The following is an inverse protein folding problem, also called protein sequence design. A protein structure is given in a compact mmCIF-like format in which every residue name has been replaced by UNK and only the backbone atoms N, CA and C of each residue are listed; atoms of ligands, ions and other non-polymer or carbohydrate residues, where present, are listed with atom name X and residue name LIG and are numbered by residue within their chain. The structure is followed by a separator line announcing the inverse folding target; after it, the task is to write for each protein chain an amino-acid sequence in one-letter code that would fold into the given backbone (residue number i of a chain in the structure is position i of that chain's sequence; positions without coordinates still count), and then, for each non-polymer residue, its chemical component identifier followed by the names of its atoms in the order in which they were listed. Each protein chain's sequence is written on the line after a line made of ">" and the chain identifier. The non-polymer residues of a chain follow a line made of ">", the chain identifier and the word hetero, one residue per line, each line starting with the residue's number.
data_IF_017083663840
#
_entry.id   IF_017083663840
#
_cell.length_a   1.000
_cell.length_b   1.000
_cell.length_c   1.000
_cell.angle_alpha   90.00
_cell.angle_beta   90.00
_cell.angle_gamma   90.00
#
_symmetry.space_group_name_H-M   'P 1'
#
loop_
_entity.id
_entity.type
_entity.pdbx_description
1 polymer ?
#
# COMPACT_ATOMS: atom_id res chain seq x y z
N UNK A 1 -8.05 -26.37 3.51
CA UNK A 1 -7.30 -27.12 4.67
C UNK A 1 -8.53 -26.48 5.54
N UNK A 2 -9.39 -27.31 6.51
CA UNK A 2 -10.32 -26.59 7.70
C UNK A 2 -10.06 -25.61 8.06
N UNK A 3 -10.38 -23.89 8.56
CA UNK A 3 -10.62 -22.81 8.84
C UNK A 3 -9.53 -22.78 10.31
N UNK A 4 -10.55 -23.67 11.29
CA UNK A 4 -9.91 -23.87 12.52
C UNK A 4 -8.39 -24.97 12.74
N UNK A 5 -8.22 -25.76 11.63
CA UNK A 5 -6.90 -26.82 11.75
C UNK A 5 -6.10 -25.49 11.49
N UNK A 6 -6.19 -24.75 10.22
CA UNK A 6 -5.40 -23.63 9.93
C UNK A 6 -4.58 -22.68 10.74
N UNK A 7 -5.67 -21.94 11.44
CA UNK A 7 -5.63 -20.92 12.50
C UNK A 7 -4.88 -21.80 14.14
N UNK A 8 -5.53 -22.70 14.67
CA UNK A 8 -5.50 -22.51 15.68
C UNK A 8 -4.21 -24.50 16.10
N UNK A 9 -4.20 -24.50 14.79
CA UNK A 9 -3.06 -25.74 14.78
C UNK A 9 -1.60 -25.33 13.71
N UNK A 10 -1.62 -25.35 12.60
CA UNK A 10 -0.99 -24.68 11.67
C UNK A 10 0.11 -23.99 11.97
N UNK A 11 -0.83 -22.91 11.93
CA UNK A 11 -0.60 -21.44 11.99
C UNK A 11 0.12 -20.92 13.46
N UNK A 12 -0.17 -21.65 14.98
CA UNK A 12 0.49 -21.98 15.83
C UNK A 12 1.55 -22.61 15.96
N UNK A 13 1.74 -23.77 15.40
CA UNK A 13 2.69 -24.32 14.98
C UNK A 13 3.75 -23.70 14.38
N UNK A 14 3.67 -22.94 13.42
CA UNK A 14 4.90 -22.34 12.59
C UNK A 14 4.97 -21.47 13.07
N UNK A 15 4.65 -20.70 13.86
CA UNK A 15 4.87 -19.64 14.76
C UNK A 15 5.72 -19.97 15.66
N UNK A 16 5.71 -21.02 16.48
CA UNK A 16 6.57 -21.39 17.43
C UNK A 16 7.87 -21.92 17.01
N UNK A 17 7.81 -23.11 15.31
CA UNK A 17 8.79 -23.45 15.13
C UNK A 17 9.81 -22.31 14.55
N UNK A 18 9.20 -21.06 14.23
CA UNK A 18 10.06 -19.51 14.00
C UNK A 18 10.54 -18.87 14.91
N UNK A 19 10.06 -19.61 15.83
CA UNK A 19 10.30 -18.57 17.40
C UNK A 19 8.88 -17.04 17.24
N UNK A 20 8.32 -17.29 16.44
CA UNK A 20 7.36 -15.77 16.43
C UNK A 20 6.54 -15.78 17.38
N UNK A 21 6.16 -14.71 17.91
CA UNK A 21 5.39 -14.26 18.95
C UNK A 21 4.10 -13.40 18.37
N UNK A 22 4.04 -14.10 17.18
CA UNK A 22 2.89 -13.08 16.45
C UNK A 22 1.42 -12.78 17.40
N UNK A 23 1.00 -14.09 18.13
CA UNK A 23 -0.33 -13.87 18.88
C UNK A 23 -0.23 -12.74 20.52
N UNK A 24 1.26 -12.83 21.08
CA UNK A 24 2.07 -12.17 21.95
C UNK A 24 1.39 -10.76 21.94
N UNK A 25 2.12 -10.39 20.27
CA UNK A 25 1.92 -9.16 20.17
C UNK A 25 0.59 -8.46 20.07
N UNK A 26 0.20 -9.36 19.06
CA UNK A 26 -1.69 -9.59 19.20
C UNK A 26 -2.20 -8.79 20.12
N UNK A 27 -2.36 -9.84 21.12
CA UNK A 27 -2.66 -9.14 22.61
C UNK A 27 -2.16 -8.17 23.28
N UNK A 28 -1.05 -7.36 22.97
CA UNK A 28 -0.77 -6.25 23.80
C UNK A 28 -0.66 -5.58 22.83
N UNK A 29 -0.91 -5.01 21.68
CA UNK A 29 -1.81 -3.94 20.84
C UNK A 29 -2.64 -3.84 20.60
N UNK A 30 -3.82 -4.58 20.55
CA UNK A 30 -5.07 -4.86 20.21
C UNK A 30 -5.95 -3.57 20.83
N UNK A 31 -5.38 -3.44 22.09
CA UNK A 31 -6.16 -2.01 22.88
C UNK A 31 -5.51 -0.61 22.63
N UNK A 32 -4.25 -0.55 21.68
CA UNK A 32 -3.80 0.65 21.83
C UNK A 32 -4.41 1.26 20.68
N UNK A 33 -5.48 0.99 19.80
CA UNK A 33 -6.32 2.39 19.53
C UNK A 33 -6.99 2.88 19.65
N UNK A 34 -7.70 1.90 21.21
CA UNK A 34 -8.63 2.63 21.99
C UNK A 34 -8.02 3.88 23.10
N UNK A 35 -6.85 4.12 23.18
CA UNK A 35 -6.08 4.43 24.27
C UNK A 35 -6.34 6.24 23.88
N UNK A 36 -6.42 7.16 25.26
CA UNK A 36 -6.55 8.20 24.68
C UNK A 36 -5.27 8.75 23.20
N UNK A 37 -5.96 9.97 22.72
CA UNK A 37 -5.01 10.61 21.71
C UNK A 37 -3.75 11.12 22.67
N UNK A 38 -3.59 11.43 23.61
CA UNK A 38 -2.64 12.30 24.21
C UNK A 38 -1.57 11.02 24.56
N UNK A 39 -2.11 9.61 25.46
CA UNK A 39 -1.38 8.65 25.45
C UNK A 39 -0.87 7.67 23.96
N UNK A 40 -1.56 7.80 22.69
CA UNK A 40 -1.36 7.37 21.74
C UNK A 40 0.15 8.14 21.68
N UNK A 41 -0.16 9.67 21.39
CA UNK A 41 0.98 10.43 21.18
C UNK A 41 2.75 10.26 22.34
N UNK A 42 2.09 10.29 23.52
CA UNK A 42 2.64 9.87 24.25
C UNK A 42 4.00 8.38 24.13
N UNK A 43 3.26 7.07 23.88
CA UNK A 43 3.73 5.87 23.84
C UNK A 43 4.47 6.12 22.15
N UNK A 44 3.96 6.79 21.01
CA UNK A 44 4.55 6.61 19.57
C UNK A 44 6.52 7.43 20.00
N UNK A 45 6.04 8.71 20.88
CA UNK A 45 7.21 9.44 21.14
C UNK A 45 8.06 8.50 22.23
N UNK A 46 8.06 8.22 23.12
CA UNK A 46 8.90 6.96 23.87
C UNK A 46 9.15 5.70 22.60
N UNK A 47 8.59 5.31 21.74
CA UNK A 47 9.12 4.49 20.30
C UNK A 47 10.03 5.10 20.12
N UNK A 48 9.70 6.66 19.74
CA UNK A 48 10.74 6.86 18.91
C UNK A 48 12.02 7.36 19.39
N UNK A 49 11.79 7.80 20.40
CA UNK A 49 13.27 7.96 21.24
C UNK A 49 13.97 6.44 21.54
N UNK A 50 13.63 5.57 22.40
CA UNK A 50 14.20 4.34 22.02
C UNK A 50 14.53 3.94 20.37
N UNK A 51 14.31 4.11 19.34
CA UNK A 51 14.69 3.73 18.00
C UNK A 51 15.49 4.71 17.55
N UNK A 52 15.46 5.94 18.30
CA UNK A 52 16.53 6.76 17.83
C UNK A 52 18.10 6.51 18.19
N UNK A 53 18.07 6.67 19.84
CA UNK A 53 19.12 6.06 20.84
C UNK A 53 19.84 4.41 20.14
N UNK A 54 18.86 3.57 19.96
CA UNK A 54 19.15 2.17 19.48
C UNK A 54 20.23 2.37 17.99
N UNK A 55 19.68 3.05 17.00
CA UNK A 55 20.32 3.55 15.69
C UNK A 55 21.51 4.53 16.47
N UNK A 56 21.82 5.25 16.85
CA UNK A 56 23.38 6.24 17.45
C UNK A 56 24.11 5.03 18.34
N UNK A 57 23.53 4.41 18.95
CA UNK A 57 24.55 3.84 19.36
C UNK A 57 25.00 1.85 18.91
N UNK A 58 24.45 1.67 17.83
CA UNK A 58 24.22 0.57 17.56
C UNK A 58 24.57 0.33 15.78
N UNK A 59 24.69 1.35 15.34
CA UNK A 59 24.05 1.59 13.64
C UNK A 59 25.10 2.73 13.32
N UNK A 60 26.40 1.87 12.78
CA UNK A 60 27.61 2.50 12.66
C UNK A 60 26.82 4.20 11.21
N UNK A 61 26.22 3.64 10.79
CA UNK A 61 25.41 4.95 9.48
C UNK A 61 24.81 6.00 10.40
N UNK A 62 24.19 5.79 11.14
CA UNK A 62 23.07 6.63 12.17
C UNK A 62 23.63 7.36 12.84
N UNK A 63 24.91 6.97 13.74
CA UNK A 63 26.11 7.59 14.81
C UNK A 63 26.68 8.82 14.12
N UNK A 64 27.20 8.41 12.68
CA UNK A 64 27.90 9.37 11.98
C UNK A 64 26.92 10.52 11.25
N UNK A 65 25.68 9.91 10.95
CA UNK A 65 24.90 11.02 10.70
C UNK A 65 24.29 11.56 11.26
N UNK A 66 23.80 11.25 12.77
CA UNK A 66 23.91 12.54 14.05
C UNK A 66 24.97 13.23 14.39
N UNK A 67 25.97 13.01 14.28
CA UNK A 67 27.37 13.70 14.48
C UNK A 67 27.11 14.67 13.90
N UNK A 68 26.97 14.68 12.15
CA UNK A 68 27.36 15.48 11.06
C UNK A 68 26.52 16.47 11.16
N UNK A 69 24.72 16.05 11.88
CA UNK A 69 24.17 17.24 11.84
C UNK A 69 23.90 17.56 13.35
N UNK A 70 24.81 17.44 14.13
CA UNK A 70 24.92 18.21 15.88
C UNK A 70 24.03 17.67 16.65
N UNK A 71 23.31 16.32 16.17
CA UNK A 71 21.94 15.99 17.49
C UNK A 71 22.33 15.01 18.25
N UNK A 72 22.00 16.22 20.06
CA UNK A 72 22.01 15.87 20.97
C UNK A 72 21.27 14.53 21.33
N UNK A 73 21.26 13.20 20.78
CA UNK A 73 20.59 12.10 21.25
C UNK A 73 19.78 12.08 22.70
N UNK A 74 20.67 12.64 23.52
CA UNK A 74 20.64 12.40 25.15
C UNK A 74 19.56 13.31 25.25
N UNK A 75 19.56 14.61 24.71
CA UNK A 75 18.91 15.69 25.16
C UNK A 75 18.01 16.14 23.85
N UNK A 76 17.21 15.53 22.77
CA UNK A 76 16.19 15.51 22.22
C UNK A 76 14.41 16.08 22.30
N UNK A 77 14.13 17.29 22.28
CA UNK A 77 13.04 17.21 22.41
C UNK A 77 12.08 16.93 21.45
N UNK A 78 11.10 16.11 21.73
CA UNK A 78 10.63 14.72 20.46
C UNK A 78 9.07 15.70 20.59
N UNK A 79 8.23 16.27 19.57
CA UNK A 79 8.94 15.89 18.25
C UNK A 79 9.82 17.21 17.50
N UNK A 80 10.33 18.14 18.01
CA UNK A 80 10.36 19.61 17.69
C UNK A 80 12.20 19.23 17.05
N UNK A 81 13.04 18.70 17.75
CA UNK A 81 14.03 18.58 16.80
C UNK A 81 14.33 17.33 15.68
N UNK A 82 13.50 16.62 15.64
CA UNK A 82 13.35 15.61 14.89
C UNK A 82 13.23 16.37 13.31
N UNK A 83 12.95 17.37 13.12
CA UNK A 83 12.64 17.74 11.71
C UNK A 83 14.34 18.08 11.35
N UNK A 84 14.95 18.26 12.14
CA UNK A 84 16.38 18.42 11.65
C UNK A 84 16.91 17.25 11.47
N UNK A 85 16.82 15.83 11.56
CA UNK A 85 17.17 14.71 11.08
C UNK A 85 17.04 14.82 9.69
N UNK A 86 18.21 14.18 9.16
CA UNK A 86 17.93 14.28 7.29
C UNK A 86 16.99 13.52 6.69
N UNK A 87 16.43 13.83 5.77
CA UNK A 87 15.38 12.73 4.90
C UNK A 87 16.41 11.78 4.25
N UNK A 88 15.99 10.67 4.31
CA UNK A 88 16.98 9.41 3.82
C UNK A 88 15.60 9.00 2.51
N UNK A 89 16.84 8.96 1.31
CA UNK A 89 15.71 8.31 0.17
C UNK A 89 16.04 6.59 -0.23
N UNK A 90 15.88 5.76 -1.26
CA UNK A 90 16.32 4.46 -1.69
C UNK A 90 17.38 4.83 -1.66
N UNK A 91 18.52 5.87 -2.25
CA UNK A 91 19.59 5.59 -3.23
C UNK A 91 20.95 5.73 -1.75
N UNK A 92 20.36 6.37 -0.84
CA UNK A 92 21.56 5.96 -0.24
C UNK A 92 20.97 5.14 1.40
N UNK A 93 20.03 4.70 1.04
CA UNK A 93 19.93 3.04 2.15
C UNK A 93 20.86 2.04 0.90
N UNK A 94 20.60 2.04 -0.48
CA UNK A 94 21.08 0.97 -1.06
C UNK A 94 22.96 1.28 -1.01
N UNK A 95 23.12 2.82 -1.19
CA UNK A 95 24.95 3.06 -0.78
C UNK A 95 25.68 2.51 0.51
N UNK A 96 24.49 2.56 1.61
CA UNK A 96 24.91 2.36 2.81
C UNK A 96 24.62 1.12 3.15
N UNK A 97 24.14 0.51 2.57
CA UNK A 97 23.16 -1.13 3.00
C UNK A 97 24.11 -2.12 4.19
N UNK A 98 25.43 -2.01 3.86
CA UNK A 98 26.31 -2.96 4.93
C UNK A 98 25.93 -1.98 6.06
N UNK A 99 26.28 -0.93 6.55
CA UNK A 99 26.15 0.06 7.43
C UNK A 99 25.60 0.41 8.35
N UNK A 100 23.88 0.26 7.28
CA UNK A 100 22.61 0.67 8.13
C UNK A 100 21.83 -0.40 8.68
N UNK A 101 23.12 -1.39 9.43
CA UNK A 101 22.36 -2.49 9.85
C UNK A 101 22.89 -2.38 11.36
N UNK A 102 21.85 -3.08 12.48
CA UNK A 102 22.67 -3.64 13.69
C UNK A 102 23.54 -4.28 13.56
N UNK A 103 24.73 -4.25 13.68
CA UNK A 103 25.68 -5.60 13.56
C UNK A 103 25.89 -6.72 15.12
N UNK A 104 25.02 -5.80 16.39
CA UNK A 104 25.46 -6.61 17.21
C UNK A 104 24.01 -7.33 17.40
N UNK A 105 23.17 -7.57 16.67
CA UNK A 105 21.77 -8.23 16.59
C UNK A 105 22.04 -9.54 15.30
N UNK A 106 22.33 -10.85 16.30
CA UNK A 106 22.64 -12.13 15.34
C UNK A 106 21.37 -12.54 15.97
N UNK A 107 19.98 -12.47 15.62
CA UNK A 107 18.82 -12.61 15.47
C UNK A 107 18.64 -13.43 14.03
N UNK A 108 17.86 -14.44 13.66
CA UNK A 108 17.45 -14.54 12.34
C UNK A 108 16.41 -13.42 11.73
N UNK A 109 17.38 -13.10 10.53
CA UNK A 109 16.61 -12.06 9.58
C UNK A 109 15.87 -12.32 8.72
N UNK A 110 14.89 -11.88 7.96
CA UNK A 110 13.96 -11.77 6.80
C UNK A 110 14.50 -10.66 5.47
N UNK A 111 14.98 -10.97 4.19
CA UNK A 111 15.38 -10.42 3.48
C UNK A 111 13.93 -10.70 2.57
N UNK A 112 13.63 -9.40 1.98
CA UNK A 112 12.77 -9.33 0.96
C UNK A 112 13.21 -7.91 -0.12
N UNK A 113 12.66 -8.29 -1.44
CA UNK A 113 12.98 -7.24 -2.34
C UNK A 113 11.68 -6.38 -2.58
N UNK A 114 12.04 -5.20 -2.36
CA UNK A 114 11.23 -4.39 -3.21
C UNK A 114 10.63 -4.19 -4.40
N UNK A 115 9.42 -3.94 -4.97
CA UNK A 115 9.12 -4.41 -6.59
C UNK A 115 9.59 -3.35 -7.52
N UNK A 116 10.78 -2.41 -7.16
CA UNK A 116 11.10 -1.75 -7.74
C UNK A 116 10.77 -1.10 -8.76
N UNK A 117 9.62 -0.31 -8.52
CA UNK A 117 8.93 0.69 -9.60
C UNK A 117 9.78 1.64 -10.02
N UNK A 118 10.66 2.07 -9.70
CA UNK A 118 11.49 2.81 -10.18
C UNK A 118 12.70 2.03 -10.68
N UNK A 119 13.18 0.90 -11.34
CA UNK A 119 13.52 0.64 -11.87
C UNK A 119 15.13 -0.53 -11.12
N UNK A 120 15.02 -0.25 -9.75
CA UNK A 120 16.29 -0.64 -8.94
C UNK A 120 15.39 -1.33 -7.70
N UNK A 121 14.96 -2.52 -7.61
CA UNK A 121 14.64 -2.96 -6.21
C UNK A 121 15.63 -2.66 -4.97
N UNK A 122 15.03 -2.29 -3.73
CA UNK A 122 16.06 -2.06 -2.56
C UNK A 122 15.62 -3.45 -1.69
N UNK A 123 16.65 -3.80 -1.07
CA UNK A 123 16.87 -5.24 0.10
C UNK A 123 16.72 -4.18 1.24
N UNK A 124 15.59 -5.06 1.97
CA UNK A 124 14.83 -4.54 3.30
C UNK A 124 15.45 -6.07 4.05
N UNK A 125 15.75 -5.59 4.97
CA UNK A 125 16.47 -7.02 6.17
C UNK A 125 15.50 -6.67 7.72
N UNK A 126 14.37 -7.23 7.72
CA UNK A 126 13.32 -7.31 8.61
C UNK A 126 14.06 -8.72 9.78
N UNK A 127 13.94 -8.02 10.98
CA UNK A 127 14.51 -9.57 12.31
C UNK A 127 13.12 -9.96 12.27
N UNK A 128 13.60 -11.58 13.12
CA UNK A 128 12.13 -11.92 13.54
C UNK A 128 11.05 -11.19 14.34
N UNK A 129 11.59 -10.42 15.12
CA UNK A 129 10.51 -9.75 15.70
C UNK A 129 9.73 -8.87 15.29
N UNK A 130 10.27 -7.89 14.64
CA UNK A 130 10.18 -7.23 13.37
C UNK A 130 8.92 -7.78 12.55
N UNK A 131 9.32 -8.56 11.91
CA UNK A 131 8.16 -9.94 11.27
C UNK A 131 7.00 -10.07 11.99
N UNK A 132 7.09 -10.56 13.59
CA UNK A 132 6.45 -10.74 14.28
C UNK A 132 5.20 -10.01 14.50
N UNK A 133 5.54 -8.50 15.00
CA UNK A 133 4.75 -7.32 14.95
C UNK A 133 3.92 -7.04 13.68
N UNK A 134 5.06 -6.93 12.74
CA UNK A 134 4.14 -6.04 11.40
C UNK A 134 3.08 -7.43 11.39
N UNK A 135 3.08 -8.57 11.27
CA UNK A 135 1.92 -9.53 11.20
C UNK A 135 0.46 -9.40 12.49
N UNK A 136 1.08 -9.07 13.80
CA UNK A 136 0.14 -8.93 14.52
C UNK A 136 -0.44 -7.71 14.18
N UNK A 137 -0.10 -6.57 13.83
CA UNK A 137 -0.68 -5.26 12.95
C UNK A 137 -1.81 -5.66 12.10
N UNK A 138 -1.17 -6.25 11.49
CA UNK A 138 -2.15 -6.91 9.92
C UNK A 138 -2.94 -7.39 10.39
N UNK A 139 -2.90 -8.95 11.62
CA UNK A 139 -4.21 -9.40 12.30
C UNK A 139 -5.13 -8.54 13.06
N UNK A 140 -4.89 -7.15 13.61
CA UNK A 140 -5.54 -6.37 14.18
C UNK A 140 -6.47 -5.96 13.45
N UNK A 141 -5.79 -5.54 12.29
CA UNK A 141 -6.43 -4.52 11.14
C UNK A 141 -7.26 -5.55 10.65
N UNK A 142 -7.30 -6.90 10.56
CA UNK A 142 -7.72 -7.57 9.83
C UNK A 142 -9.12 -7.99 10.16
N UNK A 143 -8.92 -8.33 11.61
CA UNK A 143 -10.09 -8.74 13.04
C UNK A 143 -11.42 -7.50 13.46
N UNK A 144 -11.15 -6.33 12.58
CA UNK A 144 -11.84 -5.24 12.46
C UNK A 144 -13.22 -5.62 11.51
N UNK A 145 -12.59 -6.67 10.70
CA UNK A 145 -13.96 -6.99 9.53
C UNK A 145 -14.03 -8.24 9.92
N UNK A 146 -13.79 -9.13 11.03
CA UNK A 146 -13.81 -10.72 11.30
C UNK A 146 -13.29 -11.26 10.62
N UNK A 147 -12.22 -11.05 9.97
CA UNK A 147 -10.58 -12.07 9.61
C UNK A 147 -10.17 -12.16 10.75
N UNK A 148 -9.80 -13.80 10.71
CA UNK A 148 -9.17 -14.22 11.97
C UNK A 148 -8.04 -15.03 11.28
N UNK A 149 -7.08 -15.33 11.85
CA UNK A 149 -5.80 -16.27 11.30
C UNK A 149 -6.32 -17.63 11.19
N UNK A 150 -6.10 -18.05 9.90
CA UNK A 150 -6.02 -19.53 9.47
C UNK A 150 -7.84 -19.30 8.59
N UNK A 151 -8.27 -17.97 7.94
CA UNK A 151 -9.56 -17.95 7.56
C UNK A 151 -8.94 -17.90 5.87
N UNK A 152 -10.01 -18.51 4.64
CA UNK A 152 -9.12 -18.75 3.12
C UNK A 152 -9.45 -16.92 2.71
N UNK A 153 -8.42 -17.10 2.28
CA UNK A 153 -8.09 -16.21 1.54
C UNK A 153 -8.02 -15.85 -0.32
N UNK A 154 -8.50 -15.73 -0.72
CA UNK A 154 -8.15 -15.39 -2.48
C UNK A 154 -7.39 -14.34 -2.26
N UNK A 155 -5.78 -14.29 -3.09
CA UNK A 155 -4.81 -13.54 -3.35
C UNK A 155 -4.57 -13.21 -4.92
N UNK A 156 -5.02 -11.92 -5.18
CA UNK A 156 -5.08 -11.40 -7.02
C UNK A 156 -3.57 -11.11 -6.53
N UNK A 157 -2.47 -11.58 -6.85
CA UNK A 157 -0.86 -11.07 -6.61
C UNK A 157 -0.20 -12.11 -7.80
N UNK A 158 0.61 -11.18 -8.27
CA UNK A 158 1.80 -12.07 -8.98
C UNK A 158 2.48 -13.17 -8.80
N UNK A 159 2.61 -13.93 -9.37
CA UNK A 159 2.85 -15.13 -9.25
C UNK A 159 4.33 -15.71 -9.93
N UNK A 160 5.36 -15.86 -9.16
CA UNK A 160 6.64 -16.35 -9.91
C UNK A 160 6.85 -17.07 -11.24
N UNK A 161 7.39 -16.83 -12.20
CA UNK A 161 7.95 -17.21 -13.47
C UNK A 161 8.56 -18.61 -13.50
N UNK A 162 9.79 -19.19 -12.04
CA UNK A 162 10.44 -19.69 -11.93
C UNK A 162 9.75 -21.17 -11.75
N UNK A 163 9.84 -22.32 -12.09
CA UNK A 163 9.35 -23.52 -11.19
C UNK A 163 9.81 -23.37 -10.01
N UNK A 164 10.95 -23.93 -9.96
CA UNK A 164 11.46 -23.79 -7.92
C UNK A 164 10.49 -22.65 -7.11
N UNK A 165 10.42 -21.10 -7.65
CA UNK A 165 9.84 -20.67 -6.84
C UNK A 165 8.26 -20.74 -7.13
N UNK A 166 7.71 -21.53 -7.85
CA UNK A 166 6.04 -21.57 -8.39
C UNK A 166 6.01 -22.70 -7.05
N UNK A 167 6.92 -23.77 -6.50
CA UNK A 167 6.50 -24.96 -6.06
C UNK A 167 6.85 -24.56 -4.38
N UNK A 168 7.80 -23.29 -4.08
CA UNK A 168 7.88 -22.87 -2.86
C UNK A 168 6.62 -22.35 -2.58
N UNK A 169 6.34 -21.13 -3.46
CA UNK A 169 5.09 -20.27 -3.07
C UNK A 169 3.69 -20.88 -3.03
N UNK A 170 3.77 -22.10 -3.97
CA UNK A 170 2.65 -22.99 -3.86
C UNK A 170 2.50 -23.40 -2.14
N UNK A 171 3.27 -23.89 -1.44
CA UNK A 171 3.77 -25.02 -0.63
C UNK A 171 3.46 -23.71 0.93
N UNK A 172 3.74 -22.30 0.54
CA UNK A 172 3.42 -21.45 1.30
C UNK A 172 1.81 -21.03 1.34
N UNK A 173 0.97 -21.14 0.08
CA UNK A 173 -0.28 -20.65 0.04
C UNK A 173 -1.00 -21.63 0.74
N UNK A 174 -0.66 -23.23 0.63
CA UNK A 174 -1.36 -24.17 1.36
C UNK A 174 -1.14 -23.74 2.75
N UNK A 175 -0.27 -23.49 3.19
CA UNK A 175 0.26 -23.16 4.80
C UNK A 175 -0.90 -22.30 5.60
N UNK A 176 -0.99 -21.47 4.30
CA UNK A 176 -1.50 -19.91 4.72
C UNK A 176 -3.30 -19.67 4.81
N UNK A 177 -3.65 -21.16 4.11
CA UNK A 177 -5.07 -21.22 3.56
C UNK A 177 -6.02 -20.44 3.04
N UNK A 178 -4.59 -20.20 1.34
CA UNK A 178 -5.12 -19.06 0.94
C UNK A 178 -4.65 -20.07 -0.74
N UNK A 179 -5.40 -19.36 -1.81
CA UNK A 179 -5.53 -19.56 -3.06
C UNK A 179 -4.74 -18.30 -3.69
N UNK A 180 -3.89 -18.22 -5.16
CA UNK A 180 -3.22 -17.17 -5.48
C UNK A 180 -3.89 -16.79 -6.49
N UNK A 181 -4.17 -15.97 -7.71
CA UNK A 181 -4.53 -15.86 -8.90
C UNK A 181 -3.61 -14.74 -9.62
N UNK A 182 -3.50 -15.15 -10.50
CA UNK A 182 -2.57 -14.65 -11.13
C UNK A 182 -2.95 -13.05 -11.46
N UNK A 183 -2.36 -11.79 -11.43
CA UNK A 183 -2.24 -10.50 -11.45
C UNK A 183 -1.12 -10.28 -12.97
N UNK A 184 -0.82 -10.71 -13.25
CA UNK A 184 0.11 -10.86 -14.84
C UNK A 184 -0.45 -11.03 -16.02
N UNK A 185 -1.90 -12.31 -15.59
CA UNK A 185 -2.42 -12.66 -17.06
C UNK A 185 -3.58 -12.62 -16.62
N UNK A 186 -4.22 -11.67 -17.30
CA UNK A 186 -5.81 -11.29 -17.37
C UNK A 186 -6.55 -11.36 -18.06
N UNK A 187 -7.03 -12.53 -18.79
CA UNK A 187 -8.11 -12.42 -19.63
C UNK A 187 -9.23 -13.38 -19.60
N UNK A 188 -9.93 -13.33 -20.42
CA UNK A 188 -11.11 -14.40 -20.16
C UNK A 188 -11.71 -15.46 -19.88
N UNK A 189 -10.31 -16.17 -20.96
CA UNK A 189 -10.14 -17.64 -20.06
C UNK A 189 -9.46 -18.15 -18.17
N UNK A 190 -8.77 -16.68 -18.21
CA UNK A 190 -8.37 -16.44 -16.43
C UNK A 190 -9.64 -16.41 -15.91
N UNK A 191 -10.15 -15.69 -16.16
CA UNK A 191 -11.12 -14.85 -15.35
C UNK A 191 -12.45 -15.97 -14.83
N UNK A 192 -12.22 -16.74 -15.98
CA UNK A 192 -13.25 -17.92 -16.09
C UNK A 192 -12.80 -18.90 -14.81
N UNK A 193 -11.10 -19.28 -14.99
CA UNK A 193 -10.23 -20.25 -14.07
C UNK A 193 -10.69 -19.66 -12.57
N UNK A 194 -10.34 -18.30 -12.54
CA UNK A 194 -10.50 -17.55 -11.29
C UNK A 194 -11.73 -18.18 -11.01
N UNK A 195 -13.06 -17.70 -11.39
CA UNK A 195 -14.61 -17.63 -10.76
C UNK A 195 -14.38 -19.72 -10.18
N UNK A 196 -13.89 -20.36 -11.42
CA UNK A 196 -14.08 -21.73 -10.80
C UNK A 196 -13.27 -22.52 -9.87
N UNK A 197 -12.11 -21.74 -9.54
CA UNK A 197 -11.02 -21.57 -8.26
C UNK A 197 -11.62 -20.86 -7.08
N UNK A 198 -12.66 -19.69 -6.99
CA UNK A 198 -13.01 -19.13 -6.29
C UNK A 198 -14.19 -19.68 -5.50
N UNK A 199 -15.26 -20.26 -6.52
CA UNK A 199 -16.24 -21.40 -6.17
C UNK A 199 -16.30 -22.76 -5.48
N UNK A 200 -14.77 -23.01 -5.96
CA UNK A 200 -14.07 -24.55 -5.16
C UNK A 200 -13.60 -24.45 -3.84
N UNK A 201 -13.03 -23.03 -3.43
CA UNK A 201 -11.99 -23.12 -2.52
C UNK A 201 -12.91 -22.47 -1.31
N UNK A 202 -14.14 -21.16 -1.79
CA UNK A 202 -14.77 -20.68 -0.67
C UNK A 202 -14.01 -19.72 0.14
N UNK A 203 -13.05 -18.69 -0.48
CA UNK A 203 -12.77 -17.58 0.26
C UNK A 203 -13.78 -16.61 1.59
N UNK A 204 -13.01 -16.33 2.55
CA UNK A 204 -13.98 -15.76 3.34
C UNK A 204 -13.34 -14.38 2.84
N UNK A 205 -12.25 -13.86 2.32
CA UNK A 205 -11.97 -12.23 1.73
C UNK A 205 -11.12 -12.62 0.68
N UNK A 206 -11.00 -11.20 0.04
CA UNK A 206 -10.37 -11.08 -0.89
C UNK A 206 -9.08 -10.64 -0.60
N UNK A 207 -7.72 -10.38 -1.43
CA UNK A 207 -6.55 -9.40 -0.90
C UNK A 207 -5.97 -9.14 -2.15
N UNK A 208 -5.72 -8.07 -2.71
CA UNK A 208 -4.87 -7.96 -3.83
C UNK A 208 -4.61 -6.44 -4.31
N UNK A 209 -4.12 -6.60 -5.79
CA UNK A 209 -4.05 -5.12 -6.49
C UNK A 209 -6.09 -4.51 -6.73
N UNK A 210 -6.04 -3.19 -6.35
CA UNK A 210 -7.70 -2.50 -7.11
C UNK A 210 -7.94 -2.80 -8.78
N UNK A 211 -6.82 -2.26 -8.59
CA UNK A 211 -7.04 -2.83 -10.94
C UNK A 211 -7.28 -4.18 -11.09
N UNK A 212 -6.41 -5.41 -10.53
CA UNK A 212 -7.00 -6.62 -10.76
C UNK A 212 -8.36 -6.90 -10.43
N UNK A 213 -8.72 -6.86 -8.77
CA UNK A 213 -9.86 -7.03 -8.41
C UNK A 213 -10.93 -6.37 -9.03
N UNK A 214 -10.85 -5.11 -9.71
CA UNK A 214 -11.96 -3.82 -10.43
C UNK A 214 -11.57 -4.46 -11.96
N UNK A 215 -10.58 -5.58 -12.85
CA UNK A 215 -10.74 -6.05 -14.11
C UNK A 215 -11.85 -6.95 -13.51
N UNK A 216 -11.65 -8.11 -12.62
CA UNK A 216 -12.22 -9.10 -12.40
C UNK A 216 -13.86 -8.91 -11.80
N UNK A 217 -14.14 -7.55 -10.69
CA UNK A 217 -15.74 -7.20 -10.76
C UNK A 217 -16.26 -6.70 -12.38
N UNK A 218 -15.82 -6.33 -13.13
CA UNK A 218 -16.48 -5.88 -14.28
C UNK A 218 -16.96 -6.46 -14.93
N UNK A 219 -15.89 -7.87 -15.20
CA UNK A 219 -15.97 -9.31 -16.16
C UNK A 219 -17.43 -9.80 -15.58
N UNK A 220 -16.85 -10.19 -14.10
CA UNK A 220 -18.11 -10.75 -13.06
C UNK A 220 -19.80 -9.78 -13.47
N UNK A 221 -20.01 -8.38 -13.66
CA UNK A 221 -20.95 -8.01 -13.77
C UNK A 221 -21.50 -8.09 -15.25
N UNK A 222 -20.33 -7.91 -16.32
CA UNK A 222 -20.84 -8.06 -17.70
C UNK A 222 -21.07 -9.62 -18.13
N UNK A 223 -20.57 -10.45 -17.56
CA UNK A 223 -21.26 -11.83 -17.62
C UNK A 223 -21.91 -12.48 -17.15
N UNK A 224 -22.94 -11.28 -15.94
CA UNK A 224 -24.02 -11.68 -15.14
C UNK A 224 -23.51 -12.86 -13.95
N UNK A 225 -22.50 -13.47 -13.85
CA UNK A 225 -22.04 -14.36 -12.81
C UNK A 225 -22.08 -13.76 -11.55
N UNK A 226 -22.95 -14.44 -10.66
CA UNK A 226 -23.18 -14.43 -8.90
C UNK A 226 -22.16 -15.14 -8.24
N UNK A 227 -21.43 -14.12 -7.35
CA UNK A 227 -20.47 -14.79 -6.46
C UNK A 227 -21.27 -14.61 -4.99
N UNK A 228 -22.61 -13.71 -4.10
CA UNK A 228 -22.83 -13.49 -3.35
C UNK A 228 -22.71 -14.50 -2.21
N UNK A 229 -23.04 -16.00 -2.82
CA UNK A 229 -23.35 -16.48 -1.73
C UNK A 229 -21.66 -17.20 -1.32
N UNK A 230 -20.73 -16.87 -1.55
CA UNK A 230 -19.38 -16.89 -1.12
C UNK A 230 -19.23 -15.80 0.41
N UNK A 231 -20.83 -15.15 1.12
CA UNK A 231 -20.23 -14.37 2.01
C UNK A 231 -18.99 -13.77 2.71
N UNK A 232 -18.61 -12.74 1.59
CA UNK A 232 -17.20 -12.51 2.03
C UNK A 232 -16.83 -11.49 3.16
N UNK A 233 -16.20 -11.55 3.74
CA UNK A 233 -16.09 -10.82 5.27
C UNK A 233 -15.84 -9.21 4.82
N UNK A 234 -14.74 -9.13 3.94
CA UNK A 234 -13.73 -7.78 3.20
C UNK A 234 -13.58 -8.31 1.85
N UNK A 235 -12.62 -6.99 1.15
CA UNK A 235 -12.33 -7.84 -0.08
C UNK A 235 -10.61 -6.45 0.49
N UNK A 236 -9.76 -6.77 0.60
CA UNK A 236 -8.68 -5.50 1.09
C UNK A 236 -7.96 -5.20 -0.16
N UNK A 237 -7.97 -4.35 0.01
CA UNK A 237 -6.80 -4.05 -1.56
C UNK A 237 -5.18 -2.85 -1.11
N UNK A 238 -4.52 -2.98 -1.61
CA UNK A 238 -3.16 -2.84 -1.67
C UNK A 238 -2.07 -2.56 -2.63
N UNK A 239 -1.42 -1.99 -2.54
CA UNK A 239 -0.11 -1.66 -3.45
C UNK A 239 -0.43 -0.85 -4.69
N UNK A 240 -1.57 -0.51 -4.94
CA UNK A 240 -2.06 0.78 -5.65
C UNK A 240 -2.85 1.59 -5.10
N UNK A 241 -3.03 2.87 -6.01
CA UNK A 241 -4.10 3.78 -5.56
C UNK A 241 -5.54 3.05 -5.49
N UNK A 242 -6.28 3.06 -4.95
CA UNK A 242 -7.66 2.39 -4.74
C UNK A 242 -8.66 3.72 -5.34
N UNK A 243 -8.97 4.00 -6.15
CA UNK A 243 -10.27 5.16 -7.34
C UNK A 243 -11.27 4.91 -6.63
N UNK A 244 -12.20 5.60 -6.63
CA UNK A 244 -13.78 5.45 -6.33
C UNK A 244 -14.71 4.43 -7.43
N UNK A 245 -14.28 4.78 -8.35
CA UNK A 245 -14.81 3.93 -9.75
C UNK A 245 -14.04 2.21 -9.10
N UNK A 246 -13.46 2.22 -9.00
CA UNK A 246 -12.87 0.65 -8.50
C UNK A 246 -13.78 0.13 -7.68
N UNK A 247 -13.72 1.02 -6.29
CA UNK A 247 -14.34 0.47 -5.23
C UNK A 247 -15.86 0.53 -5.30
N UNK A 248 -16.55 1.47 -6.07
CA UNK A 248 -17.85 0.56 -6.13
C UNK A 248 -18.54 -0.11 -7.64
N UNK A 249 -17.13 -0.51 -8.33
CA UNK A 249 -17.97 -1.61 -9.20
C UNK A 249 -17.52 -3.44 -8.19
N UNK A 250 -16.21 -3.03 -7.57
CA UNK A 250 -15.96 -4.04 -6.79
C UNK A 250 -16.84 -4.58 -5.77
N UNK A 251 -17.46 -3.03 -4.95
CA UNK A 251 -18.92 -3.82 -4.06
C UNK A 251 -19.72 -4.06 -5.06
N UNK A 252 -20.11 -3.43 -5.80
CA UNK A 252 -21.38 -4.09 -6.32
C UNK A 252 -21.26 -5.67 -7.16
N UNK A 253 -19.88 -5.82 -7.74
CA UNK A 253 -19.96 -6.78 -8.19
C UNK A 253 -20.26 -8.54 -6.71
N UNK A 254 -19.41 -7.94 -5.73
CA UNK A 254 -19.39 -9.11 -4.59
C UNK A 254 -20.27 -8.76 -3.38
N UNK A 255 -21.05 -7.92 -3.43
CA UNK A 255 -21.61 -7.27 -2.42
C UNK A 255 -20.88 -7.13 -0.94
N UNK A 256 -19.84 -7.16 -1.17
CA UNK A 256 -19.00 -7.08 -0.52
C UNK A 256 -18.45 -5.58 -0.12
N UNK A 257 -17.53 -4.92 1.07
CA UNK A 257 -17.23 -3.86 1.54
C UNK A 257 -15.77 -3.86 0.96
N UNK A 258 -15.10 -2.83 0.22
CA UNK A 258 -13.61 -2.49 0.17
C UNK A 258 -13.02 -2.25 1.16
N UNK A 259 -11.94 -2.33 1.72
CA UNK A 259 -10.95 -1.85 2.66
C UNK A 259 -9.40 -1.44 2.41
N UNK A 260 -9.39 -0.41 1.91
CA UNK A 260 -8.31 0.29 1.77
C UNK A 260 -6.93 0.19 2.78
N UNK A 261 -5.74 -1.18 2.15
CA UNK A 261 -4.94 -1.06 2.97
C UNK A 261 -3.89 -0.55 2.19
N UNK A 262 -2.64 0.97 3.08
CA UNK A 262 -2.44 1.65 2.78
C UNK A 262 -0.64 0.92 3.47
N UNK A 263 0.58 0.65 2.77
CA UNK A 263 1.58 0.31 3.43
C UNK A 263 2.68 -0.09 1.97
N UNK A 264 4.03 -0.27 2.35
CA UNK A 264 5.03 -0.27 1.45
C UNK A 264 5.89 -1.49 2.44
N UNK A 265 6.81 -2.15 1.27
CA UNK A 265 7.27 -3.51 1.57
C UNK A 265 8.62 -3.28 2.51
N UNK A 266 8.92 -1.69 2.59
CA UNK A 266 9.81 -1.51 3.25
C UNK A 266 9.57 -1.67 4.80
N UNK A 267 8.29 -1.30 5.32
CA UNK A 267 7.76 -1.04 6.57
C UNK A 267 6.98 -1.89 6.87
N UNK A 268 6.02 -2.27 6.04
CA UNK A 268 4.49 -3.17 6.22
C UNK A 268 3.29 -2.00 6.07
N UNK A 269 2.29 -2.10 7.19
CA UNK A 269 1.28 -1.68 7.09
C UNK A 269 1.59 -0.01 7.81
N UNK A 270 1.18 1.01 7.15
CA UNK A 270 1.29 2.32 7.33
C UNK A 270 -0.09 2.93 7.65
N UNK A 271 -1.27 2.71 7.00
CA UNK A 271 -2.15 2.91 7.28
C UNK A 271 -3.05 2.27 6.97
N UNK A 272 -4.35 1.59 7.77
CA UNK A 272 -5.76 0.60 7.37
C UNK A 272 -6.71 1.55 7.49
N UNK A 273 -8.05 0.92 6.38
CA UNK A 273 -9.43 1.92 6.46
C UNK A 273 -10.01 1.25 7.57
N UNK A 274 -10.48 2.11 8.21
CA UNK A 274 -11.75 1.74 9.59
C UNK A 274 -12.80 1.38 8.68
N UNK A 275 -13.96 0.77 9.81
CA UNK A 275 -15.79 0.61 9.07
C UNK A 275 -16.15 2.13 8.59
N UNK A 276 -15.46 3.12 8.91
CA UNK A 276 -16.21 4.87 8.43
C UNK A 276 -15.85 5.02 7.69
N UNK A 277 -14.54 4.81 6.79
CA UNK A 277 -14.00 5.01 5.73
C UNK A 277 -12.27 5.71 5.80
N UNK A 278 -12.36 6.01 7.25
CA UNK A 278 -10.86 6.37 7.63
C UNK A 278 -9.50 5.59 7.34
N UNK A 279 -8.73 6.68 7.01
CA UNK A 279 -7.10 5.47 6.88
C UNK A 279 -6.79 5.89 7.85
N UNK A 280 -7.02 5.12 8.82
CA UNK A 280 -6.03 4.99 10.37
C UNK A 280 -4.71 4.58 10.27
N UNK A 281 -3.75 5.53 11.00
CA UNK A 281 -1.80 5.56 10.64
C UNK A 281 -1.95 4.21 11.81
N UNK A 282 -0.98 3.44 11.69
CA UNK A 282 -0.49 2.28 12.51
C UNK A 282 0.67 2.96 13.37
N UNK A 283 -0.13 3.88 14.17
CA UNK A 283 0.56 4.99 15.23
C UNK A 283 1.66 4.13 16.25
N UNK A 284 1.73 2.88 16.53
CA UNK A 284 2.32 2.12 17.14
C UNK A 284 3.29 1.61 16.81
N UNK A 285 3.22 1.26 15.12
CA UNK A 285 4.03 0.63 14.28
C UNK A 285 5.22 1.50 13.88
N UNK A 286 4.74 2.89 13.15
CA UNK A 286 5.34 3.55 12.21
C UNK A 286 4.93 5.10 13.23
N UNK A 287 5.94 5.97 13.21
CA UNK A 287 5.43 7.47 13.45
C UNK A 287 5.50 8.31 11.90
N UNK A 288 4.79 8.83 11.02
CA UNK A 288 4.55 9.23 10.31
C UNK A 288 4.64 10.78 10.17
N UNK A 289 5.10 11.53 9.21
CA UNK A 289 5.12 13.28 9.15
C UNK A 289 4.82 13.72 7.76
N UNK A 290 4.78 14.75 7.55
CA UNK A 290 4.62 15.20 6.28
C UNK A 290 5.65 16.23 5.69
N UNK A 291 6.26 16.36 4.98
CA UNK A 291 7.33 17.28 4.81
C UNK A 291 6.82 18.14 3.51
N UNK A 292 6.72 19.87 3.41
CA UNK A 292 6.31 20.40 2.13
C UNK A 292 7.24 20.50 1.37
N UNK A 293 6.64 20.22 -0.20
CA UNK A 293 7.16 19.90 -0.90
C UNK A 293 7.25 20.83 -2.69
N UNK A 294 7.92 21.27 -3.01
CA UNK A 294 7.86 22.70 -3.86
C UNK A 294 6.79 22.30 -5.25
N UNK A 295 6.46 20.96 -4.82
CA UNK A 295 6.21 20.07 -6.17
C UNK A 295 4.37 20.04 -5.76
N UNK A 296 3.74 20.87 -4.76
CA UNK A 296 2.58 21.05 -4.69
C UNK A 296 2.73 21.80 -3.03
N UNK A 297 1.43 22.59 -3.61
CA UNK A 297 0.75 23.56 -2.24
C UNK A 297 -0.18 22.89 -1.75
N UNK A 298 -0.85 21.74 -1.89
CA UNK A 298 -2.09 21.11 -1.21
C UNK A 298 -1.50 19.70 -0.71
N UNK A 299 -0.41 18.62 -1.31
CA UNK A 299 -0.28 17.88 -0.41
C UNK A 299 1.44 17.91 -0.28
N UNK A 300 1.80 16.94 0.99
CA UNK A 300 3.27 17.13 1.39
C UNK A 300 4.07 15.73 1.03
N UNK A 301 5.36 15.52 1.45
CA UNK A 301 5.63 14.28 1.24
C UNK A 301 5.31 13.22 2.36
N UNK A 302 4.86 11.91 2.33
CA UNK A 302 4.98 11.28 3.20
C UNK A 302 6.45 10.50 3.77
N UNK A 303 6.70 10.92 5.13
CA UNK A 303 7.96 10.51 5.71
C UNK A 303 7.99 9.94 6.53
N UNK A 304 8.24 8.77 6.56
CA UNK A 304 8.16 7.57 7.80
C UNK A 304 8.98 6.80 8.22
N UNK A 305 9.38 6.53 9.94
CA UNK A 305 10.05 6.35 10.99
C UNK A 305 9.27 4.96 11.12
N UNK A 306 10.11 3.77 11.22
CA UNK A 306 9.24 2.53 11.95
C UNK A 306 10.11 2.66 13.61
N UNK A 307 9.29 2.20 14.28
CA UNK A 307 9.09 2.26 15.39
C UNK A 307 9.31 0.73 16.19
N UNK A 308 9.49 -0.21 15.85
CA UNK A 308 9.67 -1.60 16.11
C UNK A 308 10.82 -2.41 15.17
N UNK A 309 11.52 -1.85 14.57
CA UNK A 309 12.95 -1.89 14.11
C UNK A 309 13.95 -1.96 14.49
N UNK A 310 14.66 -3.01 15.17
CA UNK A 310 15.93 -2.58 16.22
C UNK A 310 17.35 -2.68 15.68
N UNK A 311 17.01 -4.31 13.56
CA UNK A 311 17.55 -4.39 13.03
C UNK A 311 18.22 -3.39 12.16
N UNK A 312 17.37 -2.65 11.38
CA UNK A 312 17.18 -1.62 10.49
C UNK A 312 16.55 -0.63 10.39
N UNK A 313 16.37 -0.06 11.20
CA UNK A 313 14.93 1.27 11.36
C UNK A 313 15.44 1.76 10.26
N UNK A 314 14.45 1.68 9.42
CA UNK A 314 14.36 3.25 8.62
C UNK A 314 13.69 4.60 9.60
N UNK A 315 14.28 5.67 9.66
CA UNK A 315 14.34 6.62 10.02
C UNK A 315 14.38 7.85 9.09
N UNK A 316 13.27 8.43 8.93
CA UNK A 316 12.65 9.91 8.12
C UNK A 316 12.95 9.42 7.01
N UNK A 317 12.64 7.80 6.72
CA UNK A 317 12.60 7.42 5.27
C UNK A 317 11.44 8.10 4.32
N UNK A 318 11.94 8.73 3.26
CA UNK A 318 10.92 8.98 2.51
C UNK A 318 10.15 7.70 1.31
N UNK A 319 8.98 7.42 1.69
CA UNK A 319 8.75 6.65 0.77
C UNK A 319 8.00 6.31 -0.83
N UNK A 320 8.21 8.03 -1.02
CA UNK A 320 8.03 8.82 -2.40
C UNK A 320 6.15 8.91 -2.90
N UNK A 321 5.67 9.01 -1.48
CA UNK A 321 3.92 9.16 -1.98
C UNK A 321 3.86 10.13 -1.07
N UNK A 322 2.71 11.27 -1.80
CA UNK A 322 2.42 12.56 -1.42
C UNK A 322 0.72 12.30 -0.47
N UNK A 323 0.56 13.18 0.38
CA UNK A 323 -0.74 12.72 1.35
C UNK A 323 -0.80 14.24 2.38
N UNK A 324 -1.65 14.16 2.52
CA UNK A 324 -2.30 14.98 4.20
C UNK A 324 -2.41 13.96 5.65
N UNK A 325 -2.09 14.42 6.46
CA UNK A 325 -1.79 13.94 7.81
C UNK A 325 -2.75 14.74 8.51
N UNK A 326 -3.84 14.33 9.31
CA UNK A 326 -4.63 15.16 10.28
C UNK A 326 -5.22 14.53 11.37
N UNK A 327 -4.90 14.72 12.79
CA UNK A 327 -6.18 14.39 13.51
C UNK A 327 -7.74 14.13 13.45
N UNK A 328 -8.29 13.04 13.75
CA UNK A 328 -9.84 13.06 13.92
C UNK A 328 -10.01 12.10 14.79
N UNK A 329 -11.35 13.02 15.24
CA UNK A 329 -12.56 11.98 15.76
C UNK A 329 -13.20 10.99 15.71
N UNK A 330 -12.72 9.90 14.82
CA UNK A 330 -13.72 8.75 14.51
C UNK A 330 -14.39 8.30 15.04
N UNK A 331 -15.61 8.22 14.72
CA UNK A 331 -16.64 7.55 15.40
C UNK A 331 -16.25 5.53 15.49
N UNK A 332 -15.60 5.15 14.58
CA UNK A 332 -15.26 3.74 14.91
C UNK A 332 -14.43 3.81 15.90
N UNK A 333 -14.24 4.48 16.65
CA UNK A 333 -13.72 4.31 18.17
C UNK A 333 -12.04 4.40 17.99
N UNK A 334 -11.35 4.36 16.93
CA UNK A 334 -9.88 4.45 16.90
C UNK A 334 -9.26 5.93 16.73
N UNK A 335 -8.22 5.79 17.35
CA UNK A 335 -8.12 7.28 18.14
C UNK A 335 -6.58 7.46 17.50
N UNK A 336 -6.52 6.77 16.88
CA UNK A 336 -4.87 6.79 15.85
C UNK A 336 -5.25 7.88 14.72
N UNK A 337 -4.25 8.83 14.67
CA UNK A 337 -4.14 9.69 13.32
C UNK A 337 -4.63 8.92 12.25
N UNK A 338 -5.30 10.15 11.13
CA UNK A 338 -5.88 9.31 9.65
C UNK A 338 -4.67 10.50 8.70
N UNK A 339 -4.83 9.53 7.69
CA UNK A 339 -4.14 9.87 6.39
C UNK A 339 -5.69 10.69 5.81
N UNK A 340 -5.91 11.67 5.80
CA UNK A 340 -7.21 12.48 5.39
C UNK A 340 -7.09 12.76 3.35
N UNK A 341 -5.75 12.52 2.94
CA UNK A 341 -5.86 12.33 1.36
C UNK A 341 -4.68 11.49 1.00
N UNK A 342 -4.57 10.89 0.29
CA UNK A 342 -3.66 10.10 -0.19
C UNK A 342 -3.24 10.25 -1.68
N UNK A 343 -2.28 10.95 -2.17
CA UNK A 343 -1.78 11.56 -3.38
C UNK A 343 -1.43 9.91 -4.64
N UNK A 344 -1.12 8.99 -3.68
CA UNK A 344 -0.18 8.16 -4.84
C UNK A 344 1.48 8.96 -4.30
N UNK A 345 1.97 8.07 -5.42
CA UNK A 345 3.72 8.78 -5.93
C UNK A 345 4.20 10.46 -6.32
N UNK A 346 4.89 10.98 -6.03
CA UNK A 346 5.58 12.02 -6.06
C UNK A 346 5.46 12.22 -7.91
N UNK A 347 5.31 11.36 -8.66
CA UNK A 347 4.74 11.22 -10.25
C UNK A 347 3.81 10.92 -10.65
N UNK A 348 2.56 11.78 -9.77
CA UNK A 348 1.09 11.60 -9.70
C UNK A 348 0.64 12.85 -10.10
N UNK A 349 1.69 14.01 -10.51
CA UNK A 349 0.89 15.20 -10.57
C UNK A 349 0.73 15.91 -12.27
N UNK A 350 -0.05 15.64 -12.74
CA UNK A 350 -0.09 16.35 -14.68
C UNK A 350 1.20 17.94 -14.35
N UNK A 351 2.45 18.05 -14.58
CA UNK A 351 2.92 19.43 -14.70
C UNK A 351 2.18 20.37 -16.31
N UNK A 352 1.74 21.12 -15.79
CA UNK A 352 0.83 22.10 -16.85
C UNK A 352 2.08 23.03 -17.03
N UNK A 353 2.15 24.03 -18.46
CA UNK A 353 3.23 24.46 -19.46
C UNK A 353 3.33 25.88 -18.32
N UNK A 354 1.96 26.15 -18.10
CA UNK A 354 2.26 27.05 -16.54
C UNK A 354 3.00 27.32 -15.37
N UNK A 355 3.73 25.80 -15.22
CA UNK A 355 4.51 25.48 -13.92
C UNK A 355 3.25 24.93 -12.63
N UNK A 356 1.97 24.67 -13.05
CA UNK A 356 0.74 24.23 -12.16
C UNK A 356 1.06 22.46 -11.84
N UNK A 357 0.91 22.18 -10.81
CA UNK A 357 1.16 21.09 -10.28
C UNK A 357 -0.62 20.63 -10.61
N UNK A 358 -1.04 19.67 -11.34
CA UNK A 358 -2.67 19.34 -10.72
C UNK A 358 -2.85 17.55 -10.77
N UNK A 359 -3.08 17.61 -9.65
CA UNK A 359 -3.32 15.85 -9.10
C UNK A 359 -4.09 15.15 -10.28
N UNK A 360 -3.43 13.88 -10.53
CA UNK A 360 -4.08 13.16 -11.64
C UNK A 360 -5.26 12.62 -11.31
N UNK A 361 -6.12 12.39 -9.83
CA UNK A 361 -7.19 11.88 -9.74
C UNK A 361 -8.21 12.83 -10.58
N UNK A 362 -7.61 14.48 -11.28
CA UNK A 362 -8.65 15.00 -12.45
C UNK A 362 -9.32 14.07 -13.44
N UNK A 363 -8.11 13.01 -13.91
CA UNK A 363 -8.14 12.02 -14.57
C UNK A 363 -9.01 11.00 -14.26
N UNK A 364 -9.51 10.67 -12.78
CA UNK A 364 -10.34 9.31 -12.76
C UNK A 364 -11.85 10.15 -12.73
N UNK A 365 -11.73 11.31 -11.86
CA UNK A 365 -13.09 12.43 -12.16
C UNK A 365 -13.11 12.52 -13.54
N UNK A 366 -12.98 12.73 -14.27
CA UNK A 366 -13.11 12.97 -15.70
C UNK A 366 -13.83 11.87 -16.20
N UNK A 367 -13.35 10.55 -16.32
CA UNK A 367 -13.22 9.11 -16.82
C UNK A 367 -14.54 8.07 -15.99
N UNK A 368 -14.84 8.60 -14.81
CA UNK A 368 -15.70 7.86 -14.15
C UNK A 368 -16.75 7.15 -14.52
N UNK A 369 -17.22 7.74 -15.73
CA UNK A 369 -18.25 7.62 -15.79
C UNK A 369 -18.21 6.87 -17.48
N UNK A 370 -18.64 5.63 -18.35
CA UNK A 370 -18.35 5.70 -19.53
C UNK A 370 -17.32 4.75 -20.33
N UNK A 371 -15.93 4.63 -19.54
CA UNK A 371 -14.82 3.79 -20.36
C UNK A 371 -15.08 3.12 -19.27
N UNK A 372 -13.88 1.89 -19.55
CA UNK A 372 -13.52 0.22 -18.52
C UNK A 372 -12.55 0.80 -17.93
N UNK A 373 -11.17 1.57 -18.75
CA UNK A 373 -9.84 1.72 -18.32
C UNK A 373 -9.27 2.59 -19.33
N UNK A 374 -8.00 3.08 -18.46
CA UNK A 374 -7.54 4.74 -18.82
C UNK A 374 -6.37 4.43 -18.04
N UNK A 375 -5.46 4.81 -19.28
CA UNK A 375 -3.61 5.50 -19.03
C UNK A 375 -3.08 6.13 -19.64
N UNK A 376 -3.04 7.04 -18.71
CA UNK A 376 -2.67 8.47 -19.02
C UNK A 376 -0.83 8.63 -19.13
N UNK A 377 -0.20 9.14 -20.12
CA UNK A 377 1.02 8.96 -19.93
C UNK A 377 1.57 10.67 -20.91
N UNK A 378 2.15 11.01 -19.87
CA UNK A 378 2.85 13.02 -19.70
C UNK A 378 4.44 12.63 -19.99
N UNK A 379 4.76 13.11 -21.85
CA UNK A 379 6.16 13.11 -22.13
C UNK A 379 6.54 14.47 -22.04
N UNK A 380 5.97 15.59 -22.14
CA UNK A 380 6.40 16.94 -22.18
C UNK A 380 5.25 17.45 -21.16
N UNK A 381 5.37 18.78 -20.87
CA UNK A 381 4.35 19.66 -20.27
C UNK A 381 3.17 20.20 -21.03
N UNK A 382 3.31 19.95 -21.89
CA UNK A 382 2.41 20.69 -23.13
C UNK A 382 1.53 19.25 -23.82
N UNK A 383 2.07 18.48 -23.77
CA UNK A 383 1.27 16.94 -24.03
C UNK A 383 0.86 15.89 -23.10
N UNK A 384 -0.22 15.35 -22.95
CA UNK A 384 -0.98 14.14 -22.43
C UNK A 384 -1.46 13.25 -23.43
N UNK A 385 -0.87 12.17 -23.67
CA UNK A 385 -1.19 10.82 -24.19
C UNK A 385 -1.90 10.22 -23.68
N UNK A 386 -3.53 9.75 -23.93
CA UNK A 386 -4.49 9.13 -23.22
C UNK A 386 -4.84 7.44 -23.87
N UNK A 387 -4.36 6.79 -23.15
CA UNK A 387 -5.18 4.98 -24.01
C UNK A 387 -6.39 4.97 -23.07
N UNK A 388 -7.35 4.43 -23.76
CA UNK A 388 -8.63 4.23 -23.00
C UNK A 388 -9.21 3.10 -24.18
N UNK A 389 -9.85 1.99 -22.78
CA UNK A 389 -10.15 0.63 -23.41
C UNK A 389 -11.77 1.28 -23.02
N UNK A 390 -12.67 1.39 -24.04
CA UNK A 390 -14.41 1.44 -24.38
C UNK A 390 -15.12 0.52 -23.71
N UNK A 391 -16.19 1.50 -23.10
CA UNK A 391 -17.51 0.58 -22.97
C UNK A 391 -18.06 0.55 -23.93
N UNK A 392 -19.24 -0.16 -25.00
CA UNK A 392 -19.64 -0.20 -26.09
C UNK A 392 -21.24 0.82 -25.91
N UNK A 393 -21.50 1.30 -24.85
CA UNK A 393 -22.37 2.09 -24.62
C UNK A 393 -21.68 3.83 -24.52
N UNK A 394 -20.54 3.78 -25.02
CA UNK A 394 -19.94 5.13 -24.75
C UNK A 394 -19.89 5.53 -26.37
N UNK A 395 -20.43 7.25 -25.69
CA UNK A 395 -21.19 8.14 -27.20
C UNK A 395 -19.75 8.98 -27.58
N UNK A 396 -19.54 9.11 -28.89
CA UNK A 396 -18.36 9.56 -29.18
C UNK A 396 -18.90 11.24 -28.65
N UNK A 397 -19.70 11.76 -29.11
CA UNK A 397 -20.06 13.41 -27.57
C UNK A 397 -19.55 13.20 -26.54
N UNK A 398 -19.07 12.20 -25.68
CA UNK A 398 -18.69 12.06 -24.20
C UNK A 398 -17.33 12.26 -24.26
N UNK A 399 -16.95 11.94 -25.47
CA UNK A 399 -15.20 12.65 -25.21
C UNK A 399 -14.62 14.33 -25.68
N UNK A 400 -15.85 14.56 -25.78
CA UNK A 400 -15.71 16.25 -26.20
C UNK A 400 -15.98 17.17 -24.65
N UNK A 401 -16.63 16.22 -24.33
CA UNK A 401 -17.04 16.28 -22.71
C UNK A 401 -15.98 16.22 -21.57
N UNK A 402 -15.38 14.99 -22.24
CA UNK A 402 -14.06 14.79 -21.46
C UNK A 402 -12.88 15.64 -21.60
N UNK A 403 -12.42 16.03 -23.16
CA UNK A 403 -11.74 17.38 -23.32
C UNK A 403 -11.79 18.17 -22.62
N UNK A 404 -13.38 18.98 -22.60
CA UNK A 404 -13.94 20.10 -22.56
C UNK A 404 -13.22 20.06 -20.38
N UNK A 405 -13.88 19.14 -19.57
CA UNK A 405 -13.67 19.13 -18.48
C UNK A 405 -11.89 19.11 -18.23
N UNK A 406 -11.27 18.24 -18.85
CA UNK A 406 -9.67 18.38 -18.41
C UNK A 406 -8.73 20.11 -18.89
N UNK A 407 -9.17 20.54 -20.27
CA UNK A 407 -9.31 21.36 -20.32
C UNK A 407 -9.22 22.45 -19.47
N UNK A 408 -10.53 22.32 -18.45
CA UNK A 408 -10.64 23.49 -17.52
C UNK A 408 -10.28 23.28 -16.78
N UNK A 409 -9.11 22.32 -15.93
CA UNK A 409 -8.22 21.92 -15.20
C UNK A 409 -6.73 22.06 -15.72
N UNK A 410 -6.71 21.68 -16.81
CA UNK A 410 -5.03 21.57 -17.31
C UNK A 410 -4.53 22.74 -18.02
N UNK A 411 -5.07 23.61 -18.80
CA UNK A 411 -5.45 24.80 -19.18
C UNK A 411 -5.72 24.50 -21.01
N UNK A 412 -5.55 25.11 -21.47
CA UNK A 412 -5.71 25.04 -23.11
C UNK A 412 -3.87 24.78 -24.05
N UNK A 413 -3.07 25.37 -23.34
CA UNK A 413 -1.76 25.37 -23.83
C UNK A 413 -1.53 23.65 -23.85
N UNK A 414 -2.06 22.62 -22.92
CA UNK A 414 -1.75 21.34 -23.06
C UNK A 414 -2.65 20.46 -24.11
N UNK A 415 -1.79 19.65 -24.92
CA UNK A 415 -2.38 19.03 -26.00
C UNK A 415 -2.74 17.63 -25.35
N UNK A 416 -4.06 17.48 -25.43
CA UNK A 416 -4.18 16.05 -25.02
C UNK A 416 -4.90 15.43 -26.14
N UNK A 417 -4.08 14.12 -26.50
CA UNK A 417 -4.54 12.84 -27.16
C UNK A 417 -5.41 12.01 -27.10
N UNK A 418 -6.13 11.67 -27.46
CA UNK A 418 -6.73 9.88 -27.10
C UNK A 418 -6.73 8.96 -28.35
N UNK A 419 -6.05 7.88 -27.47
CA UNK A 419 -6.26 6.37 -28.37
C UNK A 419 -7.06 5.47 -28.06
N UNK A 420 -8.13 5.40 -28.90
CA UNK A 420 -8.69 3.61 -28.06
C UNK A 420 -7.95 2.04 -28.57
N UNK A 421 -8.05 1.53 -27.47
CA UNK A 421 -7.09 0.38 -27.40
C UNK A 421 -8.58 -1.30 -27.11
N UNK A 422 -7.92 -2.15 -27.41
CA UNK A 422 -8.91 -2.87 -26.81
C UNK A 422 -8.81 -3.28 -25.64
N UNK A 423 -7.38 -3.62 -24.79
CA UNK A 423 -6.92 -3.47 -23.24
C UNK A 423 -5.40 -2.77 -23.16
N UNK A 424 -5.37 -2.52 -21.75
CA UNK A 424 -4.31 -2.02 -21.38
C UNK A 424 -3.27 -2.95 -20.29
N UNK A 425 -2.46 -3.05 -20.84
CA UNK A 425 -1.56 -4.28 -20.22
C UNK A 425 -0.94 -3.93 -18.61
N UNK A 426 -0.94 -4.57 -17.43
CA UNK A 426 -0.46 -4.45 -16.37
C UNK A 426 1.40 -3.79 -16.31
N UNK A 427 2.18 -3.95 -15.85
CA UNK A 427 3.36 -3.43 -15.88
C UNK A 427 4.08 -4.99 -15.26
N UNK A 428 5.09 -4.83 -15.39
CA UNK A 428 6.10 -6.33 -15.05
C UNK A 428 5.70 -6.86 -13.36
N UNK A 429 5.24 -5.42 -12.75
CA UNK A 429 4.95 -6.09 -11.74
C UNK A 429 3.72 -6.80 -11.44
N UNK A 430 2.41 -6.43 -12.54
CA UNK A 430 1.13 -7.08 -12.51
C UNK A 430 0.44 -5.74 -11.54
N UNK A 431 1.17 -4.51 -11.24
CA UNK A 431 0.22 -3.81 -11.05
C UNK A 431 -0.24 -2.81 -12.53
N UNK A 432 -1.12 -2.05 -12.33
CA UNK A 432 -1.86 -1.02 -13.30
C UNK A 432 -1.61 0.02 -12.91
N UNK A 433 -0.67 1.00 -13.70
CA UNK A 433 -0.66 2.64 -13.56
C UNK A 433 -1.47 3.52 -14.45
N UNK A 434 -2.41 4.24 -14.15
CA UNK A 434 -3.58 5.30 -14.45
C UNK A 434 -2.29 6.19 -15.27
N UNK A 435 -1.85 6.91 -14.53
CA UNK A 435 -0.70 7.83 -14.80
C UNK A 435 0.64 7.69 -14.67
N UNK A 436 1.34 8.02 -15.66
CA UNK A 436 2.67 8.15 -16.01
C UNK A 436 2.96 9.38 -16.09
N UNK A 437 4.22 10.09 -15.22
CA UNK A 437 4.66 10.99 -16.18
C UNK A 437 6.15 10.61 -16.12
N UNK A 438 6.67 11.48 -17.20
CA UNK A 438 8.13 11.15 -18.03
C UNK A 438 8.72 12.54 -17.52
N UNK A 439 7.85 12.98 -17.25
CA UNK A 439 8.69 14.84 -16.68
C UNK A 439 9.82 14.85 -15.53
N UNK A 440 10.85 15.33 -15.76
CA UNK A 440 11.79 15.52 -14.89
C UNK A 440 11.31 16.95 -13.62
#
# INVERSE_FOLDING_TARGET
>A
MNEWLAGQIVHRFIQFSRGERILGYLKKINQIPHLSTDRIKEMQLEKLQKTLKIAYNNIPFYRKLFDESNIEINNLRLPEDFEAFPILDKDTIRVNYSDIVNQKIKKRISKELTSGSSGNPLTVVKDRDKSAYARAVMYRCYNQYGIEIGHKQARFWGIPTSPKYIFKEKFKDEIANRIRLSAFDIHEKSLVDFTDKIKKFKPRYFYGYPSVLHKFATWILDKGHDLKELNLLAIITTGEVLYNFQRQAIETAFKCKVVNEYGCTEIGILAFECSEGNLHIMADNVYLETVSSNKSKITSQIIATELNNEYNPLIRYNIGDMGVISECSCSCGINFPVISSLAGRDSTFIVTPDDRYINDAILEYTFAQGIKQFRAVQNSRDSLDIKIVRRPELADRTMDEYKKKLVKYLGTSIKIQYEFVPDIEPEKSGKLRYFISNIE
#
